data_IF_953477298040
#
_entry.id   IF_953477298040
#
_cell.length_a   1.000
_cell.length_b   1.000
_cell.length_c   1.000
_cell.angle_alpha   90.00
_cell.angle_beta   90.00
_cell.angle_gamma   90.00
#
_symmetry.space_group_name_H-M   'P 1'
#
loop_
_entity.id
_entity.type
_entity.pdbx_description
1 polymer ?
#
# COMPACT_ATOMS: atom_id res chain seq x y z
N UNK A 1 24.08 -2.49 11.07
CA UNK A 1 23.49 -2.96 9.88
C UNK A 1 23.38 -2.29 8.91
N UNK A 2 24.22 -2.73 7.51
CA UNK A 2 24.38 -1.74 6.14
C UNK A 2 23.03 -1.30 6.16
N UNK A 3 22.61 0.00 5.43
CA UNK A 3 20.87 0.03 5.33
C UNK A 3 20.37 -0.37 3.75
N UNK A 4 21.85 -0.36 2.94
CA UNK A 4 21.21 -1.27 1.44
C UNK A 4 20.94 -2.21 1.74
N UNK A 5 21.44 -3.31 2.75
CA UNK A 5 21.19 -4.25 3.23
C UNK A 5 19.75 -4.53 3.63
N UNK A 6 19.19 -3.15 4.32
CA UNK A 6 17.77 -3.05 5.34
C UNK A 6 16.74 -3.19 3.83
N UNK A 7 17.30 -2.22 2.83
CA UNK A 7 16.70 -1.66 1.67
C UNK A 7 16.27 -2.82 0.55
N UNK A 8 17.42 -3.89 0.84
CA UNK A 8 16.45 -5.20 -0.71
C UNK A 8 16.26 -6.33 0.33
N UNK A 9 16.03 -6.37 1.50
CA UNK A 9 15.34 -6.98 2.17
C UNK A 9 13.72 -6.73 2.37
N UNK A 10 13.54 -4.99 2.11
CA UNK A 10 11.85 -4.59 2.38
C UNK A 10 11.68 -4.29 1.31
N UNK A 11 12.42 -4.95 -0.03
CA UNK A 11 11.98 -4.60 -1.41
C UNK A 11 10.36 -5.74 -1.83
N UNK A 12 10.68 -7.16 -1.72
CA UNK A 12 9.99 -7.95 -1.50
C UNK A 12 8.61 -8.07 -0.38
N UNK A 13 8.79 -7.43 0.54
CA UNK A 13 8.04 -7.32 1.57
C UNK A 13 7.02 -5.57 1.28
N UNK A 14 7.33 -5.02 0.68
CA UNK A 14 6.93 -3.57 0.09
C UNK A 14 5.89 -4.44 -1.05
N UNK A 15 6.60 -4.85 -2.13
CA UNK A 15 5.92 -5.33 -3.28
C UNK A 15 4.58 -6.55 -2.94
N UNK A 16 4.72 -7.07 -2.01
CA UNK A 16 3.71 -8.00 -1.49
C UNK A 16 3.01 -7.10 -0.69
N UNK A 17 3.16 -5.90 -0.10
CA UNK A 17 2.26 -4.91 0.75
C UNK A 17 1.29 -4.49 -0.49
N UNK A 18 2.34 -3.47 -1.29
CA UNK A 18 1.28 -3.03 -2.89
C UNK A 18 0.47 -3.95 -3.68
N UNK A 19 1.07 -5.14 -3.72
CA UNK A 19 0.07 -6.04 -4.62
C UNK A 19 -1.20 -6.31 -3.84
N UNK A 20 -1.28 -6.45 -2.48
CA UNK A 20 -2.54 -6.58 -1.53
C UNK A 20 -3.60 -5.58 -1.24
N UNK A 21 -2.51 -4.32 -1.48
CA UNK A 21 -3.55 -3.45 -1.59
C UNK A 21 -4.23 -2.88 -2.75
N UNK A 22 -3.73 -3.44 -3.88
CA UNK A 22 -4.30 -3.39 -5.08
C UNK A 22 -5.15 -4.33 -5.71
N UNK A 23 -5.31 -5.23 -4.49
CA UNK A 23 -6.20 -6.70 -4.84
C UNK A 23 -7.51 -5.70 -4.13
N UNK A 24 -7.75 -5.08 -2.66
CA UNK A 24 -8.49 -4.56 -2.11
C UNK A 24 -8.85 -3.54 -2.99
N UNK A 25 -8.03 -2.66 -3.78
CA UNK A 25 -8.92 -1.47 -4.43
C UNK A 25 -9.73 -2.28 -5.73
N UNK A 26 -9.51 -3.41 -6.26
CA UNK A 26 -9.84 -4.09 -7.10
C UNK A 26 -11.30 -4.97 -6.35
N UNK A 27 -11.39 -4.97 -5.27
CA UNK A 27 -12.65 -5.49 -4.50
C UNK A 27 -13.51 -4.28 -4.36
N UNK A 28 -12.89 -3.06 -4.03
CA UNK A 28 -13.69 -2.20 -2.68
C UNK A 28 -14.18 -1.90 -4.71
N UNK A 29 -13.24 -1.49 -5.69
CA UNK A 29 -14.16 -1.13 -6.86
C UNK A 29 -15.56 -1.86 -7.19
N UNK A 30 -15.21 -3.12 -7.14
CA UNK A 30 -16.19 -4.51 -7.40
C UNK A 30 -17.54 -4.05 -6.75
N UNK A 31 -17.46 -3.87 -5.28
CA UNK A 31 -18.73 -3.74 -4.59
C UNK A 31 -19.34 -2.19 -5.04
N UNK A 32 -18.47 -0.88 -5.07
CA UNK A 32 -19.45 -0.10 -5.77
C UNK A 32 -20.15 0.01 -6.73
N UNK A 33 -20.21 -1.33 -7.54
CA UNK A 33 -20.84 -1.68 -8.79
C UNK A 33 -22.29 -1.98 -7.94
N UNK A 34 -22.37 -2.96 -7.16
CA UNK A 34 -23.27 -4.25 -6.57
C UNK A 34 -24.30 -3.29 -5.92
N UNK A 35 -24.14 -2.27 -5.35
CA UNK A 35 -24.68 -1.42 -4.31
C UNK A 35 -24.51 -2.60 -2.95
N UNK A 36 -23.16 -3.17 -2.69
CA UNK A 36 -23.14 -3.93 -1.79
C UNK A 36 -23.49 -3.10 -0.47
N UNK A 37 -23.70 -3.80 0.74
CA UNK A 37 -24.21 -3.66 2.11
C UNK A 37 -22.58 -3.56 2.70
N UNK A 38 -21.82 -2.37 3.13
CA UNK A 38 -20.34 -2.06 3.76
C UNK A 38 -19.75 -2.18 2.56
N UNK A 39 -20.37 -1.39 1.30
CA UNK A 39 -18.89 -1.07 0.72
C UNK A 39 -18.56 0.30 0.62
N UNK A 40 -19.12 1.19 1.62
CA UNK A 40 -18.39 2.68 2.28
C UNK A 40 -17.59 2.32 3.09
N UNK A 41 -17.53 1.01 4.41
CA UNK A 41 -16.32 0.74 5.27
C UNK A 41 -15.37 0.19 4.63
N UNK A 42 -15.75 -0.78 4.01
CA UNK A 42 -14.44 -1.10 2.69
C UNK A 42 -13.64 -0.13 1.84
N UNK A 43 -14.34 0.90 1.65
CA UNK A 43 -13.64 1.79 0.62
C UNK A 43 -12.66 2.40 2.02
N UNK A 44 -13.17 3.22 3.03
CA UNK A 44 -12.59 3.77 4.31
C UNK A 44 -11.25 3.06 4.32
N UNK A 45 -10.94 1.48 4.77
CA UNK A 45 -10.17 0.50 4.80
C UNK A 45 -8.92 1.10 3.74
N UNK A 46 -9.58 0.79 2.73
CA UNK A 46 -8.89 0.83 1.38
C UNK A 46 -7.74 2.43 1.57
N UNK A 47 -8.78 3.48 1.53
CA UNK A 47 -8.21 4.60 1.64
C UNK A 47 -7.09 4.99 2.40
N UNK A 48 -7.41 4.17 4.09
CA UNK A 48 -6.48 4.09 4.84
C UNK A 48 -4.95 3.68 4.68
N UNK A 49 -5.35 2.45 4.01
CA UNK A 49 -4.27 1.00 3.70
C UNK A 49 -3.19 2.47 2.14
N UNK A 50 -4.18 3.24 0.83
CA UNK A 50 -3.54 3.20 0.35
C UNK A 50 -2.37 4.79 0.83
N UNK A 51 -2.95 5.25 2.17
CA UNK A 51 -2.42 6.42 2.49
C UNK A 51 -1.20 6.01 3.38
N UNK A 52 -1.18 4.89 4.04
CA UNK A 52 -0.06 3.98 4.78
C UNK A 52 0.95 4.03 3.77
N UNK A 53 0.69 3.16 2.45
CA UNK A 53 1.52 2.69 1.45
C UNK A 53 2.50 4.41 1.05
N UNK A 54 1.35 4.83 0.07
CA UNK A 54 2.09 6.59 -0.22
C UNK A 54 3.11 7.06 0.79
N UNK A 55 2.93 7.17 2.22
CA UNK A 55 3.66 7.09 2.81
C UNK A 55 5.03 6.70 3.33
N UNK A 56 5.13 4.99 3.25
CA UNK A 56 5.97 4.32 3.08
C UNK A 56 6.97 4.35 1.66
N UNK A 57 6.42 5.01 0.35
CA UNK A 57 7.18 5.39 -0.59
C UNK A 57 7.77 6.77 -0.62
N UNK A 58 7.52 7.56 0.09
CA UNK A 58 7.91 9.02 0.21
C UNK A 58 8.91 8.73 1.06
N UNK A 59 8.83 8.08 2.30
CA UNK A 59 9.71 7.39 3.44
C UNK A 59 10.88 7.33 2.46
N UNK A 60 10.52 6.00 1.65
CA UNK A 60 11.77 5.58 0.93
C UNK A 60 12.69 6.00 -0.15
N UNK A 61 11.67 7.27 -0.19
CA UNK A 61 12.45 8.10 -1.61
C UNK A 61 13.70 9.35 -1.14
N UNK A 62 12.94 9.70 0.12
CA UNK A 62 13.98 10.20 1.16
C UNK A 62 15.34 9.56 1.29
N UNK A 63 15.05 8.47 1.59
CA UNK A 63 16.37 7.49 2.26
C UNK A 63 17.14 7.72 1.09
N UNK A 64 16.70 7.26 -0.25
CA UNK A 64 17.41 7.22 -1.65
C UNK A 64 18.17 8.80 -1.70
N UNK A 65 17.28 10.10 -1.57
CA UNK A 65 18.35 11.00 -1.55
C UNK A 65 19.36 11.54 -1.11
N UNK A 66 19.62 10.88 0.43
CA UNK A 66 20.80 11.25 1.10
C UNK A 66 21.98 10.47 1.17
N UNK A 67 21.81 9.86 -0.02
CA UNK A 67 23.25 9.22 -0.42
C UNK A 67 24.06 10.15 -1.73
#
# INVERSE_FOLDING_TARGET
MDEKKLLVKLEEPLERLHCGIKAIELMTLGMKCEEEPYADGFRAAWEYLQSAETGIREALELVKTEE
#
